data_IF_310940087072
#
_entry.id   IF_310940087072
#
_cell.length_a   1.000
_cell.length_b   1.000
_cell.length_c   1.000
_cell.angle_alpha   90.00
_cell.angle_beta   90.00
_cell.angle_gamma   90.00
#
_symmetry.space_group_name_H-M   'P 1'
#
loop_
_entity.id
_entity.type
_entity.pdbx_description
1 polymer ?
#
# COMPACT_ATOMS: atom_id res chain seq x y z
N UNK A 1 6.34 -74.26 -20.35
CA UNK A 1 6.04 -72.72 -20.26
C UNK A 1 6.22 -72.32 -18.85
N UNK A 2 6.49 -71.42 -18.94
CA UNK A 2 7.04 -70.35 -17.60
C UNK A 2 5.83 -69.86 -16.66
N UNK A 3 5.25 -70.32 -15.88
CA UNK A 3 4.38 -69.21 -14.97
C UNK A 3 5.16 -68.11 -14.22
N UNK A 4 4.92 -66.91 -14.58
CA UNK A 4 5.72 -65.76 -13.83
C UNK A 4 4.84 -65.90 -12.62
N UNK A 5 5.63 -65.83 -11.80
CA UNK A 5 5.20 -65.22 -10.70
C UNK A 5 4.84 -63.82 -10.17
N UNK A 6 3.62 -63.60 -10.10
CA UNK A 6 2.67 -62.61 -9.80
C UNK A 6 3.52 -62.04 -8.38
N UNK A 7 4.36 -61.32 -8.18
CA UNK A 7 5.09 -60.67 -6.90
C UNK A 7 4.11 -60.30 -5.90
N UNK A 8 3.56 -61.09 -4.80
CA UNK A 8 2.53 -60.83 -4.12
C UNK A 8 3.10 -59.31 -3.20
N UNK A 9 2.48 -57.75 -3.53
CA UNK A 9 3.12 -56.51 -2.97
C UNK A 9 2.40 -56.83 -1.61
N UNK A 10 3.42 -56.94 -0.36
CA UNK A 10 3.29 -57.02 0.91
C UNK A 10 2.16 -56.22 1.48
N UNK A 11 1.86 -55.81 2.08
CA UNK A 11 0.98 -54.82 3.17
C UNK A 11 2.36 -54.12 3.86
N UNK A 12 3.41 -54.45 4.06
CA UNK A 12 4.79 -53.61 4.60
C UNK A 12 5.00 -52.67 3.11
N UNK A 13 4.78 -53.23 1.89
CA UNK A 13 5.23 -52.37 0.63
C UNK A 13 4.69 -50.79 0.31
N UNK A 14 2.88 -51.54 0.62
CA UNK A 14 1.28 -50.48 0.54
C UNK A 14 2.31 -49.43 1.46
N UNK A 15 2.01 -49.98 2.60
CA UNK A 15 2.54 -48.83 3.93
C UNK A 15 3.75 -47.80 3.95
N UNK A 16 4.71 -48.46 3.04
CA UNK A 16 5.66 -47.88 2.86
C UNK A 16 5.73 -46.74 1.46
N UNK A 17 5.12 -47.22 0.46
CA UNK A 17 4.47 -46.36 -0.75
C UNK A 17 3.58 -45.21 -0.24
N UNK A 18 2.52 -45.26 0.87
CA UNK A 18 1.92 -44.49 1.49
C UNK A 18 2.44 -43.27 2.02
N UNK A 19 3.31 -43.63 3.15
CA UNK A 19 4.56 -42.95 3.36
C UNK A 19 5.29 -42.08 2.98
N UNK A 20 5.53 -42.58 1.90
CA UNK A 20 6.58 -41.60 0.67
C UNK A 20 5.89 -40.46 0.47
N UNK A 21 4.47 -41.18 -0.07
CA UNK A 21 3.60 -40.09 -0.72
C UNK A 21 3.69 -38.87 -0.18
N UNK A 22 2.89 -39.37 1.66
CA UNK A 22 2.57 -38.39 2.02
C UNK A 22 3.91 -37.28 2.37
N UNK A 23 5.00 -38.03 2.53
CA UNK A 23 6.21 -37.29 2.99
C UNK A 23 6.79 -35.93 1.84
N UNK A 24 6.61 -36.82 0.38
CA UNK A 24 7.12 -36.23 -0.66
C UNK A 24 5.55 -35.22 -1.06
N UNK A 25 4.15 -35.48 -0.57
CA UNK A 25 3.16 -34.49 -0.59
C UNK A 25 3.86 -33.05 0.38
N UNK A 26 3.71 -33.19 1.88
CA UNK A 26 4.31 -32.41 2.62
C UNK A 26 5.75 -31.92 1.90
N UNK A 27 6.49 -32.29 1.68
CA UNK A 27 8.13 -31.51 1.14
C UNK A 27 7.72 -30.82 0.19
N UNK A 28 6.55 -31.81 -0.86
CA UNK A 28 5.87 -30.85 -1.67
C UNK A 28 5.68 -29.47 -1.46
N UNK A 29 4.90 -29.14 -0.51
CA UNK A 29 4.20 -28.30 0.09
C UNK A 29 5.02 -27.15 0.71
N UNK A 30 6.23 -27.97 1.46
CA UNK A 30 7.30 -27.20 1.60
C UNK A 30 7.73 -26.29 1.07
N UNK A 31 8.17 -26.86 -0.05
CA UNK A 31 9.47 -26.41 -1.33
C UNK A 31 8.31 -25.14 -1.81
N UNK A 32 7.23 -25.56 -2.03
CA UNK A 32 6.04 -24.55 -2.83
C UNK A 32 5.94 -23.42 -1.92
N UNK A 33 5.48 -23.56 -0.19
CA UNK A 33 5.44 -22.47 0.52
C UNK A 33 6.79 -21.54 0.77
N UNK A 34 8.10 -22.31 0.59
CA UNK A 34 9.18 -21.33 0.30
C UNK A 34 9.82 -20.74 -0.78
N UNK A 35 9.04 -21.33 -1.86
CA UNK A 35 9.52 -20.85 -3.82
C UNK A 35 8.25 -19.62 -3.56
N UNK A 36 7.31 -19.58 -3.12
CA UNK A 36 6.30 -18.45 -2.96
C UNK A 36 6.68 -17.75 -1.90
N UNK A 37 6.86 -18.34 -0.84
CA UNK A 37 7.57 -16.45 0.12
C UNK A 37 8.55 -16.20 -0.74
N UNK A 38 9.85 -16.88 -1.27
CA UNK A 38 10.49 -16.16 -1.66
C UNK A 38 10.35 -15.27 -2.76
N UNK A 39 9.62 -15.55 -3.31
CA UNK A 39 9.00 -14.93 -4.49
C UNK A 39 8.32 -13.57 -3.91
N UNK A 40 7.58 -13.84 -2.89
CA UNK A 40 7.01 -12.65 -1.63
C UNK A 40 7.89 -12.12 -1.64
N UNK A 41 8.86 -12.16 -0.84
CA UNK A 41 10.01 -11.43 -0.56
C UNK A 41 10.59 -10.57 -1.46
N UNK A 42 11.41 -11.02 -2.67
CA UNK A 42 10.96 -10.38 -3.94
C UNK A 42 10.84 -8.96 -4.71
N UNK A 43 8.98 -9.54 -4.31
CA UNK A 43 7.97 -8.64 -4.57
C UNK A 43 7.95 -7.20 -3.66
N UNK A 44 8.38 -7.89 -2.49
CA UNK A 44 7.83 -7.20 -1.34
C UNK A 44 9.55 -5.90 -1.08
N UNK A 45 10.45 -6.37 -1.62
CA UNK A 45 11.92 -5.28 -1.40
C UNK A 45 11.85 -4.46 -2.93
N UNK A 46 10.73 -5.24 -3.97
CA UNK A 46 10.63 -4.00 -5.28
C UNK A 46 9.90 -3.47 -4.60
N UNK A 47 8.77 -3.47 -3.90
CA UNK A 47 7.77 -2.35 -3.48
C UNK A 47 8.62 -1.07 -2.40
N UNK A 48 9.30 -1.69 -1.66
CA UNK A 48 10.34 -0.82 -0.67
C UNK A 48 11.01 -0.10 -1.19
N UNK A 49 11.94 -0.96 -2.09
CA UNK A 49 12.66 -0.36 -3.06
C UNK A 49 12.55 1.12 -4.11
N UNK A 50 11.14 0.69 -4.16
CA UNK A 50 10.06 2.11 -5.23
C UNK A 50 9.49 2.91 -4.05
N UNK A 51 9.01 2.61 -3.31
CA UNK A 51 8.67 3.50 -1.89
C UNK A 51 9.81 4.49 -1.80
N UNK A 52 10.98 3.48 -1.53
CA UNK A 52 12.42 4.37 -1.05
C UNK A 52 12.36 5.50 -2.09
N UNK A 53 12.85 5.09 -3.36
CA UNK A 53 12.95 5.73 -4.21
C UNK A 53 12.03 6.98 -4.36
N UNK A 54 10.92 7.05 -4.83
CA UNK A 54 10.06 7.71 -4.64
C UNK A 54 10.04 8.62 -3.41
N UNK A 55 9.78 8.44 -2.12
CA UNK A 55 10.31 9.09 -0.70
C UNK A 55 11.30 9.77 -0.61
N UNK A 56 12.83 9.45 -1.32
CA UNK A 56 13.85 9.88 -1.48
C UNK A 56 13.76 10.90 -2.79
N UNK A 57 13.29 11.00 -3.33
CA UNK A 57 13.07 12.19 -4.81
C UNK A 57 12.60 13.63 -4.09
N UNK A 58 13.27 14.07 -4.50
CA UNK A 58 14.06 15.95 -4.15
C UNK A 58 12.44 16.71 -5.11
N UNK A 59 11.23 17.45 -4.10
CA UNK A 59 10.83 17.99 -4.24
C UNK A 59 10.96 19.67 -3.99
N UNK A 60 10.60 20.74 -4.85
CA UNK A 60 10.87 22.18 -4.68
C UNK A 60 9.89 22.68 -3.54
N UNK A 61 10.08 23.30 -2.42
CA UNK A 61 9.70 23.83 -1.32
C UNK A 61 10.36 25.50 -1.82
N UNK A 62 9.47 26.72 -1.80
CA UNK A 62 9.79 27.59 -1.46
C UNK A 62 9.60 28.41 -0.49
N UNK A 63 10.05 29.18 0.02
CA UNK A 63 9.72 30.11 0.91
C UNK A 63 10.24 31.81 0.41
N UNK A 64 9.14 32.21 0.82
CA UNK A 64 9.23 33.78 0.33
C UNK A 64 10.82 34.13 0.69
N UNK A 65 11.52 35.35 -0.35
CA UNK A 65 12.90 35.68 0.18
C UNK A 65 14.41 35.24 0.05
N UNK A 66 14.17 33.70 -0.16
CA UNK A 66 15.35 33.02 -0.76
C UNK A 66 15.13 31.72 -1.80
N UNK A 67 16.24 31.21 -2.29
CA UNK A 67 16.24 30.08 -3.31
C UNK A 67 15.41 29.05 -3.16
N UNK A 68 14.84 28.55 -4.03
CA UNK A 68 13.95 27.32 -4.17
C UNK A 68 14.90 26.08 -3.23
N UNK A 69 14.83 25.70 -2.32
CA UNK A 69 14.74 24.72 -1.46
C UNK A 69 14.09 23.14 -1.57
N UNK A 70 15.66 22.31 -2.17
CA UNK A 70 15.05 21.12 -2.41
C UNK A 70 14.88 20.40 -1.49
N UNK A 71 13.45 19.64 -0.93
CA UNK A 71 13.45 19.00 0.38
C UNK A 71 13.04 17.29 -0.53
N UNK A 72 12.44 16.28 0.54
CA UNK A 72 12.28 15.29 0.26
C UNK A 72 11.32 15.16 0.13
N UNK A 73 10.42 13.88 -0.26
CA UNK A 73 8.51 14.10 -0.95
C UNK A 73 8.49 13.20 0.39
N UNK A 74 9.41 12.59 1.42
CA UNK A 74 9.46 11.73 2.92
C UNK A 74 8.88 13.23 3.37
N UNK A 75 9.41 13.95 4.03
CA UNK A 75 9.69 15.29 4.90
C UNK A 75 7.91 15.67 4.36
N UNK A 76 7.25 16.02 3.33
CA UNK A 76 5.83 16.51 3.05
C UNK A 76 5.10 15.76 3.24
N UNK A 77 5.40 14.38 2.68
CA UNK A 77 4.31 13.59 3.73
C UNK A 77 3.96 13.02 5.07
N UNK A 78 5.13 13.28 5.58
CA UNK A 78 4.93 13.37 7.45
C UNK A 78 5.24 14.35 8.04
N UNK A 79 5.00 15.74 7.25
CA UNK A 79 4.52 16.99 8.44
C UNK A 79 3.30 16.60 8.09
N UNK A 80 2.52 16.73 9.12
CA UNK A 80 1.09 16.51 10.16
C UNK A 80 0.03 17.74 9.03
N UNK A 81 0.70 18.78 8.23
CA UNK A 81 0.05 19.57 7.26
C UNK A 81 -1.13 19.75 6.56
N UNK A 82 -1.86 19.67 6.52
CA UNK A 82 -3.38 19.14 5.46
C UNK A 82 -2.57 20.35 4.30
N UNK A 83 -2.77 18.67 3.14
CA UNK A 83 -2.65 19.22 1.27
C UNK A 83 -4.15 19.71 1.20
N UNK A 84 -4.33 20.74 0.22
CA UNK A 84 -5.05 21.61 -0.47
C UNK A 84 -4.90 21.65 -1.61
N UNK A 85 -6.01 21.03 -2.63
CA UNK A 85 -5.63 21.18 -4.46
C UNK A 85 -6.61 22.50 -4.63
N UNK A 86 -5.47 23.28 -5.04
CA UNK A 86 -6.31 24.70 -5.83
C UNK A 86 -6.11 24.66 -7.63
N UNK A 87 -7.00 24.27 -8.30
CA UNK A 87 -7.23 24.08 -9.14
C UNK A 87 -6.47 25.32 -10.02
N UNK A 88 -7.02 26.81 -9.69
CA UNK A 88 -6.71 27.79 -10.35
C UNK A 88 -5.30 28.53 -10.36
N UNK A 89 -4.13 27.55 -9.18
CA UNK A 89 -2.86 27.66 -9.36
C UNK A 89 -2.06 27.64 -10.11
N UNK A 90 -1.26 28.25 -10.67
CA UNK A 90 -0.52 27.91 -12.08
C UNK A 90 0.33 27.19 -11.49
N UNK A 91 0.71 25.90 -12.19
CA UNK A 91 1.39 25.41 -12.04
C UNK A 91 3.29 25.78 -11.97
N UNK A 92 4.19 25.11 -11.13
CA UNK A 92 5.83 25.71 -10.74
C UNK A 92 6.23 24.93 -12.13
N UNK A 93 7.27 25.24 -12.96
CA UNK A 93 8.13 24.16 -14.20
C UNK A 93 9.32 24.44 -13.12
N UNK A 94 10.00 23.45 -12.98
CA UNK A 94 11.88 23.30 -12.60
C UNK A 94 12.16 22.42 -12.83
N UNK A 95 13.30 22.54 -13.65
CA UNK A 95 14.04 21.55 -14.26
C UNK A 95 13.87 20.61 -15.04
N UNK A 96 12.62 21.11 -15.99
CA UNK A 96 12.23 20.48 -17.06
C UNK A 96 10.78 19.68 -16.35
N UNK A 97 10.28 19.54 -14.82
CA UNK A 97 9.29 18.62 -14.07
C UNK A 97 8.00 19.96 -13.61
N UNK A 98 7.21 19.27 -13.85
CA UNK A 98 5.65 20.06 -13.35
C UNK A 98 6.13 19.79 -12.10
N UNK A 99 5.22 21.08 -11.60
CA UNK A 99 5.21 20.34 -9.88
C UNK A 99 3.99 21.68 -9.53
N UNK A 100 2.73 21.03 -8.22
CA UNK A 100 1.48 21.50 -8.00
C UNK A 100 2.01 22.23 -6.54
N UNK A 101 1.14 22.88 -6.68
CA UNK A 101 0.89 23.48 -5.15
C UNK A 101 -0.13 22.70 -4.66
N UNK A 102 0.56 22.20 -3.28
CA UNK A 102 -0.08 21.01 -1.88
C UNK A 102 -0.22 22.39 -1.08
N UNK A 103 0.23 23.08 -0.60
CA UNK A 103 -0.04 24.73 0.76
C UNK A 103 0.53 26.02 -0.08
N UNK A 104 -0.46 26.71 0.64
CA UNK A 104 -0.27 28.22 0.08
C UNK A 104 -0.23 29.02 1.13
N UNK A 105 0.24 29.67 1.96
CA UNK A 105 0.17 30.32 2.85
C UNK A 105 0.92 31.87 2.36
N UNK A 106 0.33 33.36 2.82
CA UNK A 106 1.05 34.43 2.37
C UNK A 106 2.40 34.56 2.36
N UNK A 107 3.03 33.74 2.77
CA UNK A 107 4.68 33.93 2.48
C UNK A 107 5.47 32.53 2.68
N UNK A 108 4.79 31.10 2.84
CA UNK A 108 5.18 29.98 2.14
C UNK A 108 4.21 29.53 1.19
N UNK A 109 5.28 28.47 -0.08
CA UNK A 109 4.78 27.85 -1.07
C UNK A 109 5.49 26.29 -0.85
N UNK A 110 4.33 25.25 -0.40
CA UNK A 110 4.44 23.66 -1.14
C UNK A 110 4.32 23.98 -2.44
N UNK A 111 5.46 23.08 -3.34
CA UNK A 111 4.77 21.96 -4.04
C UNK A 111 5.31 20.54 -4.16
N UNK A 112 4.63 19.92 -4.78
CA UNK A 112 4.84 18.62 -5.20
C UNK A 112 5.11 18.18 -6.19
N UNK A 113 5.91 17.49 -6.79
CA UNK A 113 6.24 17.35 -8.00
C UNK A 113 5.20 16.45 -9.07
N UNK A 114 4.57 16.53 -10.64
CA UNK A 114 3.42 16.06 -10.65
C UNK A 114 4.10 14.47 -10.64
N UNK A 115 5.46 14.31 -11.42
CA UNK A 115 6.06 12.87 -11.46
C UNK A 115 5.62 12.45 -10.14
N UNK A 116 5.94 12.76 -9.28
CA UNK A 116 5.29 11.93 -7.71
C UNK A 116 4.33 11.70 -7.46
N UNK A 117 3.36 12.49 -7.57
CA UNK A 117 1.69 11.92 -7.62
C UNK A 117 1.18 11.08 -8.74
N UNK A 118 2.05 10.97 -9.93
CA UNK A 118 1.51 9.94 -10.95
C UNK A 118 2.15 8.70 -10.41
N UNK A 119 3.05 8.78 -9.69
CA UNK A 119 4.32 7.28 -9.47
C UNK A 119 3.35 6.58 -8.41
N UNK A 120 3.27 7.55 -7.52
CA UNK A 120 2.30 7.20 -6.08
C UNK A 120 1.47 6.67 -6.35
N UNK A 121 0.03 6.73 -7.14
CA UNK A 121 -0.95 5.98 -7.63
C UNK A 121 -0.66 5.29 -8.39
N UNK A 122 0.33 5.18 -9.29
CA UNK A 122 0.36 3.68 -10.02
C UNK A 122 1.06 2.56 -8.73
N UNK A 123 1.83 3.10 -7.95
CA UNK A 123 2.15 2.00 -7.00
C UNK A 123 1.23 1.56 -6.25
N UNK A 124 0.34 2.21 -5.83
CA UNK A 124 -0.89 1.94 -5.22
C UNK A 124 -1.83 1.06 -5.56
N UNK A 125 -1.67 1.39 -7.35
CA UNK A 125 -2.70 0.07 -7.79
C UNK A 125 -1.92 -1.20 -7.78
N UNK A 126 -0.53 -1.11 -8.15
CA UNK A 126 0.49 -2.63 -8.37
C UNK A 126 -0.39 -3.61 -6.79
N UNK A 127 0.16 -2.52 -6.10
CA UNK A 127 0.61 -2.86 -4.45
C UNK A 127 -1.60 -3.72 -4.18
N UNK A 128 -2.65 -2.80 -4.83
CA UNK A 128 -3.99 -3.55 -4.56
C UNK A 128 -4.09 -4.63 -5.20
N UNK A 129 -3.50 -4.64 -6.40
CA UNK A 129 -3.55 -5.91 -7.19
C UNK A 129 -2.82 -6.83 -6.61
N UNK A 130 -1.23 -6.90 -6.42
CA UNK A 130 -0.52 -8.21 -5.51
C UNK A 130 -1.51 -8.64 -4.48
N UNK A 131 -2.10 -7.64 -3.97
CA UNK A 131 -2.66 -8.16 -2.35
C UNK A 131 -4.38 -8.65 -2.71
N UNK A 132 -4.90 -8.41 -3.59
CA UNK A 132 -6.15 -9.18 -4.54
C UNK A 132 -5.69 -10.28 -5.25
N UNK A 133 -4.75 -10.45 -5.77
CA UNK A 133 -4.13 -12.00 -6.05
C UNK A 133 -3.26 -12.51 -5.11
N UNK A 134 -3.72 -12.57 -3.89
CA UNK A 134 -2.80 -12.70 -2.98
C UNK A 134 -1.30 -13.14 -2.69
N UNK A 135 -0.66 -12.52 -3.73
CA UNK A 135 0.91 -12.44 -3.89
C UNK A 135 1.54 -11.91 -2.66
N UNK A 136 1.26 -10.85 -2.06
CA UNK A 136 1.15 -10.01 -0.89
C UNK A 136 0.33 -9.89 0.08
N UNK A 137 0.49 -10.48 1.60
CA UNK A 137 -0.53 -10.87 2.52
C UNK A 137 -0.58 -9.42 3.21
N UNK A 138 -1.42 -9.69 4.31
CA UNK A 138 -2.08 -8.71 5.28
C UNK A 138 -0.34 -8.12 5.92
N UNK A 139 -0.15 -9.16 6.41
CA UNK A 139 1.21 -8.93 7.05
C UNK A 139 2.01 -7.61 6.33
N UNK A 140 2.50 -8.28 5.28
CA UNK A 140 3.29 -7.19 4.73
C UNK A 140 2.70 -6.00 4.27
N UNK A 141 1.29 -5.77 4.49
CA UNK A 141 0.91 -4.25 4.27
C UNK A 141 0.92 -3.58 5.69
N UNK A 142 1.01 -4.22 6.86
CA UNK A 142 0.74 -3.61 8.04
C UNK A 142 2.38 -3.66 8.16
N UNK A 143 3.44 -4.39 7.88
CA UNK A 143 4.94 -4.03 7.67
C UNK A 143 5.07 -2.30 7.14
N UNK A 144 4.86 -2.10 5.87
CA UNK A 144 4.71 -1.48 4.81
C UNK A 144 4.27 0.23 5.31
N UNK A 145 3.07 0.03 6.89
CA UNK A 145 2.71 1.05 7.63
C UNK A 145 3.28 2.48 7.26
N UNK A 146 4.15 2.93 7.49
CA UNK A 146 4.86 3.96 7.66
C UNK A 146 5.08 4.26 6.24
N UNK A 147 4.82 4.14 4.77
CA UNK A 147 4.77 3.94 3.95
C UNK A 147 3.14 4.54 3.27
N UNK A 148 2.47 3.48 3.50
CA UNK A 148 0.68 3.70 3.69
C UNK A 148 0.14 4.79 3.77
N UNK A 149 0.11 4.81 5.36
CA UNK A 149 -0.77 5.34 6.05
C UNK A 149 -1.11 6.68 6.06
N UNK A 150 0.48 8.13 5.65
CA UNK A 150 0.17 8.98 5.11
C UNK A 150 -0.71 9.67 4.43
N UNK A 151 -0.84 8.88 3.31
CA UNK A 151 -2.00 9.39 2.27
C UNK A 151 -3.47 9.56 2.61
N UNK A 152 -3.68 9.01 3.91
CA UNK A 152 -4.71 8.79 4.40
C UNK A 152 -5.35 10.04 5.85
N UNK A 153 -3.83 10.97 5.81
CA UNK A 153 -3.92 11.73 6.90
C UNK A 153 -3.64 12.98 6.37
N UNK A 154 -4.04 14.32 7.06
CA UNK A 154 -3.65 15.42 6.43
C UNK A 154 -4.76 15.84 5.38
N UNK A 155 -5.96 15.48 4.91
CA UNK A 155 -6.17 15.94 3.68
C UNK A 155 -5.52 15.69 2.38
N UNK A 156 -4.78 14.44 2.15
CA UNK A 156 -4.05 13.85 1.17
C UNK A 156 -4.75 13.45 -0.04
N UNK A 157 -5.81 12.01 0.81
CA UNK A 157 -6.76 11.36 -0.28
C UNK A 157 -7.44 12.22 -0.95
N UNK A 158 -7.94 13.24 -0.03
CA UNK A 158 -8.96 14.13 -0.44
C UNK A 158 -8.57 14.62 -2.17
N UNK A 159 -7.05 15.38 -1.73
CA UNK A 159 -5.88 16.07 -2.53
C UNK A 159 -5.92 15.43 -3.46
N UNK A 160 -5.66 14.17 -3.54
CA UNK A 160 -5.63 12.70 -4.54
C UNK A 160 -6.67 12.90 -5.94
N UNK A 161 -7.96 12.88 -5.15
CA UNK A 161 -8.90 12.46 -5.69
C UNK A 161 -9.63 13.89 -6.33
N UNK A 162 -9.31 15.05 -5.98
CA UNK A 162 -9.28 16.28 -6.28
C UNK A 162 -8.38 16.54 -7.84
N UNK A 163 -7.13 16.08 -7.97
CA UNK A 163 -5.86 16.59 -8.95
C UNK A 163 -6.07 14.99 -9.57
N UNK A 164 -6.67 13.75 -9.54
CA UNK A 164 -7.12 12.95 -10.77
C UNK A 164 -7.89 12.74 -10.76
N UNK A 165 -9.06 12.20 -10.24
CA UNK A 165 -10.62 11.85 -9.58
C UNK A 165 -10.52 10.89 -8.83
N UNK A 166 -12.16 10.82 -7.98
CA UNK A 166 -12.44 10.56 -7.09
C UNK A 166 -12.67 8.87 -7.26
N UNK A 167 -12.50 8.13 -8.72
CA UNK A 167 -12.59 6.87 -9.04
C UNK A 167 -10.95 6.51 -9.17
N UNK A 168 -10.05 6.98 -10.01
CA UNK A 168 -9.04 6.55 -9.91
C UNK A 168 -8.03 6.92 -8.68
N UNK A 169 -8.61 7.31 -7.68
CA UNK A 169 -8.04 7.56 -6.28
C UNK A 169 -8.38 6.29 -5.60
N UNK A 170 -9.63 5.63 -5.82
CA UNK A 170 -9.72 4.30 -4.98
C UNK A 170 -9.12 3.01 -4.64
N UNK A 171 -7.96 3.09 -5.21
CA UNK A 171 -6.78 2.12 -5.10
C UNK A 171 -5.78 2.98 -3.90
N UNK A 172 -5.72 3.99 -3.44
CA UNK A 172 -5.43 4.54 -2.38
C UNK A 172 -5.89 4.04 -1.29
N UNK A 173 -7.44 4.50 -1.35
CA UNK A 173 -8.32 3.99 -0.46
C UNK A 173 -8.32 2.89 0.35
N UNK A 174 -8.37 1.54 -1.24
CA UNK A 174 -8.33 0.74 -1.00
C UNK A 174 -7.14 0.01 -0.16
N UNK A 175 -6.25 0.30 -0.72
CA UNK A 175 -4.93 -0.01 0.27
C UNK A 175 -4.74 0.50 1.37
N UNK A 176 -5.23 1.68 1.86
CA UNK A 176 -5.20 2.17 3.27
C UNK A 176 -6.10 1.74 3.53
N UNK A 177 -7.32 1.33 3.79
CA UNK A 177 -8.11 0.47 4.55
C UNK A 177 -7.64 -0.96 4.65
N UNK A 178 -7.11 -1.79 3.76
CA UNK A 178 -6.68 -3.04 4.31
C UNK A 178 -5.77 -3.21 5.12
N UNK A 179 -4.12 -1.89 4.78
CA UNK A 179 -3.42 -1.68 6.17
C UNK A 179 -3.64 -1.39 7.39
N UNK A 180 -4.88 -0.50 7.48
CA UNK A 180 -5.37 -0.09 8.91
C UNK A 180 -5.94 -1.73 9.35
N UNK A 181 -6.98 -2.35 8.49
CA UNK A 181 -7.24 -3.53 9.10
C UNK A 181 -6.09 -4.71 9.26
N UNK A 182 -5.25 -4.75 8.52
CA UNK A 182 -3.86 -5.60 8.39
C UNK A 182 -3.51 -5.11 10.24
N UNK A 183 -2.98 -3.81 10.11
CA UNK A 183 -2.17 -3.24 11.09
C UNK A 183 -3.52 -3.53 12.54
N UNK A 184 -4.59 -3.57 12.43
CA UNK A 184 -5.31 -4.39 14.02
C UNK A 184 -5.35 -5.71 14.13
N UNK A 185 -5.29 -6.52 12.62
CA UNK A 185 -5.02 -8.08 12.62
C UNK A 185 -4.00 -8.31 13.28
N UNK A 186 -2.55 -7.89 13.43
CA UNK A 186 -1.37 -8.08 13.77
C UNK A 186 -0.62 -7.61 14.92
N UNK A 187 -1.83 -6.69 15.52
CA UNK A 187 -1.65 -5.80 16.80
C UNK A 187 -0.48 -4.75 16.41
N UNK A 188 -0.70 -4.69 15.27
CA UNK A 188 0.83 -3.00 14.95
C UNK A 188 -0.16 -1.95 16.00
N UNK A 189 0.28 -1.57 17.17
CA UNK A 189 -0.78 -0.59 17.84
C UNK A 189 -0.13 0.85 17.64
N UNK A 190 1.59 1.24 17.10
CA UNK A 190 1.63 1.91 16.90
C UNK A 190 1.56 2.94 15.28
N UNK A 191 0.93 1.89 14.35
CA UNK A 191 0.38 2.29 13.43
C UNK A 191 -1.07 2.47 13.88
N UNK A 192 -1.42 1.96 14.01
CA UNK A 192 -3.01 2.22 14.87
C UNK A 192 -2.97 3.46 15.18
N UNK A 193 -2.56 3.69 16.38
CA UNK A 193 -2.10 5.05 16.86
C UNK A 193 -1.87 6.13 16.27
N UNK A 194 -0.97 6.33 15.15
CA UNK A 194 -0.95 7.01 14.44
C UNK A 194 -1.99 7.46 13.26
N UNK A 195 -2.39 6.79 12.92
CA UNK A 195 -3.43 7.01 11.67
C UNK A 195 -4.92 7.77 13.02
N UNK A 196 -4.93 7.17 14.17
CA UNK A 196 -6.08 7.07 14.62
C UNK A 196 -6.03 8.81 15.30
N UNK A 197 -5.11 9.16 15.47
CA UNK A 197 -4.58 10.59 15.74
C UNK A 197 -4.43 12.05 15.03
N UNK A 198 -4.22 11.39 13.31
CA UNK A 198 -4.17 11.74 12.40
C UNK A 198 -5.14 11.89 11.63
N UNK A 199 -6.19 10.90 11.42
CA UNK A 199 -7.22 10.96 11.05
C UNK A 199 -8.64 11.80 11.13
N UNK A 200 -8.50 12.12 12.10
CA UNK A 200 -9.53 13.16 12.90
C UNK A 200 -9.36 14.85 12.37
N UNK A 201 -7.85 14.85 12.12
CA UNK A 201 -7.30 16.47 11.17
C UNK A 201 -7.76 16.53 9.74
N UNK A 202 -8.83 15.82 9.68
CA UNK A 202 -9.27 16.32 7.95
C UNK A 202 -10.45 17.11 7.91
N UNK A 203 -10.64 17.93 7.00
CA UNK A 203 -11.20 19.77 6.86
C UNK A 203 -12.54 19.22 6.17
N UNK A 204 -12.78 18.18 5.15
CA UNK A 204 -13.75 17.17 4.41
C UNK A 204 -13.94 15.93 4.74
N UNK A 205 -15.10 15.08 4.49
CA UNK A 205 -15.78 14.45 4.48
C UNK A 205 -14.56 12.98 3.35
N UNK A 206 -13.35 12.45 4.25
CA UNK A 206 -12.38 11.20 3.84
C UNK A 206 -13.46 10.04 3.87
N UNK A 207 -14.42 10.09 4.35
CA UNK A 207 -15.13 8.59 4.59
C UNK A 207 -15.63 8.01 3.79
N UNK A 208 -16.12 9.08 2.82
CA UNK A 208 -16.91 8.72 1.07
C UNK A 208 -15.80 8.24 0.25
N UNK A 209 -14.75 8.10 0.42
CA UNK A 209 -13.71 7.47 -0.55
C UNK A 209 -13.79 6.47 -0.16
N UNK A 210 -14.10 5.75 1.26
CA UNK A 210 -14.20 4.42 1.75
C UNK A 210 -15.06 3.75 1.66
N UNK A 211 -16.49 4.34 1.69
CA UNK A 211 -17.80 4.26 1.27
C UNK A 211 -18.64 3.54 0.40
N UNK A 212 -17.66 4.57 -0.85
CA UNK A 212 -18.04 4.71 -2.15
C UNK A 212 -17.28 3.24 -2.91
N UNK A 213 -16.30 2.88 -2.35
CA UNK A 213 -15.03 2.66 -2.66
C UNK A 213 -15.59 0.96 -3.22
N UNK A 214 -15.62 0.89 -4.90
CA UNK A 214 -15.89 -0.48 -5.90
C UNK A 214 -15.09 -1.37 -5.50
N UNK A 215 -13.83 -1.12 -5.39
CA UNK A 215 -12.79 -1.77 -5.49
C UNK A 215 -12.76 -3.11 -4.39
N UNK A 216 -13.11 -2.83 -3.37
CA UNK A 216 -13.67 -3.54 -2.23
C UNK A 216 -13.90 -4.91 -1.92
N UNK A 217 -15.06 -4.62 -3.00
CA UNK A 217 -15.59 -5.91 -3.29
C UNK A 217 -17.26 -6.65 -2.31
N UNK A 218 -16.90 -7.87 -2.43
CA UNK A 218 -17.79 -8.63 -1.63
C UNK A 218 -18.23 -8.43 -0.13
N UNK A 219 -16.99 -8.20 0.44
CA UNK A 219 -16.44 -8.07 1.97
C UNK A 219 -16.65 -6.44 2.32
N UNK A 220 -17.13 -5.60 1.81
CA UNK A 220 -17.09 -4.33 1.70
C UNK A 220 -17.49 -4.11 3.84
N UNK A 221 -18.55 -4.34 3.81
CA UNK A 221 -19.63 -4.02 4.90
C UNK A 221 -18.70 -4.12 6.15
N UNK A 222 -18.06 -5.34 6.43
CA UNK A 222 -16.93 -6.31 7.36
C UNK A 222 -15.91 -5.23 7.41
N UNK A 223 -15.00 -5.10 6.10
CA UNK A 223 -14.05 -4.20 6.03
C UNK A 223 -14.16 -2.76 6.21
N UNK A 224 -15.14 -2.06 6.25
CA UNK A 224 -15.94 -0.92 6.23
C UNK A 224 -16.41 -0.83 8.18
N UNK A 225 -16.61 -1.70 8.38
CA UNK A 225 -17.02 -1.63 10.03
C UNK A 225 -15.60 -2.22 10.12
N UNK A 226 -14.71 -2.73 10.35
CA UNK A 226 -13.60 -3.20 10.84
C UNK A 226 -12.72 -1.81 11.16
N UNK A 227 -12.92 -0.95 10.02
CA UNK A 227 -11.97 0.45 9.65
C UNK A 227 -12.43 1.24 10.78
N UNK A 228 -13.62 1.65 10.38
CA UNK A 228 -14.79 2.39 11.26
C UNK A 228 -14.88 2.43 12.54
N UNK A 229 -13.89 1.33 12.69
CA UNK A 229 -14.33 0.66 14.26
C UNK A 229 -12.97 1.34 15.41
N UNK A 230 -11.83 1.72 14.63
CA UNK A 230 -10.61 2.36 14.58
C UNK A 230 -10.01 3.65 14.65
N UNK A 231 -10.81 4.03 13.74
CA UNK A 231 -10.81 5.69 13.26
C UNK A 231 -11.42 6.39 13.92
N UNK A 232 -13.41 6.13 14.16
CA UNK A 232 -13.80 6.34 15.06
C UNK A 232 -13.51 6.61 16.49
#
# INVERSE_FOLDING_TARGET
MNIEYISTITASDMVTWILALMGGFIAYLVIDHFQTSMERHKVINEIETKLNHLFSSTIAKKVENEEYNTVMVRTVLHDFSPWVFNKNASPLIMDAQRHICIRKDQAYHEYISTQALHESLVLFRRIEKLHKSKIIESIDLSDLWREILPYGTSNRLIFFGNYFSKHDTQSIAYVLMKTVNACKKHKNQPALDYFKNNYKNQEEDIDTYFQDNTRIGAKRKVALKQFFDIVK
#
